data_IF_101917470513
#
_entry.id   IF_101917470513
#
_cell.length_a   1.000
_cell.length_b   1.000
_cell.length_c   1.000
_cell.angle_alpha   90.00
_cell.angle_beta   90.00
_cell.angle_gamma   90.00
#
_symmetry.space_group_name_H-M   'P 1'
#
loop_
_entity.id
_entity.type
_entity.pdbx_description
1 polymer ?
#
# COMPACT_ATOMS: atom_id res chain seq x y z
N UNK A 1 -8.55 2.28 4.41
CA UNK A 1 -8.46 1.94 3.04
C UNK A 1 -9.14 1.05 2.26
N UNK A 2 -10.32 -0.37 2.65
CA UNK A 2 -10.72 -0.88 1.76
C UNK A 2 -10.61 -2.22 1.15
N UNK A 3 -9.06 -1.98 1.18
CA UNK A 3 -8.49 -2.77 0.06
C UNK A 3 -7.94 -4.23 0.57
N UNK A 4 -8.02 -5.34 0.19
CA UNK A 4 -7.31 -6.99 0.27
C UNK A 4 -6.16 -6.54 0.91
N UNK A 5 -5.38 -7.56 1.78
CA UNK A 5 -4.15 -7.68 1.33
C UNK A 5 -3.37 -8.39 0.39
N UNK A 6 -3.88 -9.16 -0.03
CA UNK A 6 -3.39 -9.42 -1.64
C UNK A 6 -3.31 -7.91 -2.42
N UNK A 7 -4.14 -7.11 -2.75
CA UNK A 7 -3.86 -5.98 -3.17
C UNK A 7 -2.67 -5.05 -2.96
N UNK A 8 -2.81 -4.99 -1.83
CA UNK A 8 -1.18 -4.50 -1.02
C UNK A 8 -0.19 -5.06 -1.47
N UNK A 9 0.14 -6.86 -1.27
CA UNK A 9 1.11 -7.34 -1.26
C UNK A 9 1.88 -7.48 -2.88
N UNK A 10 0.73 -6.89 -3.38
CA UNK A 10 0.87 -6.91 -5.29
C UNK A 10 1.60 -5.73 -5.66
N UNK A 11 0.91 -4.95 -5.09
CA UNK A 11 1.52 -3.20 -5.04
C UNK A 11 3.38 -3.06 -4.85
N UNK A 12 3.37 -3.67 -3.39
CA UNK A 12 4.75 -3.91 -2.82
C UNK A 12 5.65 -4.81 -3.82
N UNK A 13 5.16 -5.87 -4.61
CA UNK A 13 5.80 -6.64 -5.26
C UNK A 13 6.09 -5.87 -6.36
N UNK A 14 5.31 -5.40 -7.26
CA UNK A 14 5.52 -4.02 -8.81
C UNK A 14 6.25 -3.16 -8.40
N UNK A 15 6.71 -2.49 -7.10
CA UNK A 15 7.40 -1.29 -6.37
C UNK A 15 6.24 -0.46 -6.21
N UNK A 16 5.18 -0.15 -6.49
CA UNK A 16 4.53 1.25 -6.26
C UNK A 16 4.04 1.30 -5.13
N UNK A 17 4.16 0.57 -3.88
CA UNK A 17 3.86 0.45 -2.51
C UNK A 17 5.42 0.27 -1.94
N UNK A 18 5.98 1.23 -1.24
CA UNK A 18 7.05 1.38 -0.04
C UNK A 18 6.36 0.22 0.66
N UNK A 19 7.46 -0.89 1.26
CA UNK A 19 6.46 -1.58 2.35
C UNK A 19 8.44 -1.79 3.09
N UNK A 20 8.35 -2.08 4.68
CA UNK A 20 9.46 -1.94 5.34
C UNK A 20 9.17 -3.27 6.62
N UNK A 21 10.37 -4.46 5.63
CA UNK A 21 10.57 -5.22 7.13
C UNK A 21 10.63 -5.01 8.79
N UNK A 22 10.02 -5.69 9.46
CA UNK A 22 9.62 -5.35 11.39
C UNK A 22 10.12 -6.73 11.90
N UNK A 23 10.88 -7.09 12.49
CA UNK A 23 11.74 -8.50 12.78
C UNK A 23 11.30 -9.42 11.54
N UNK A 24 11.07 -10.63 11.88
CA UNK A 24 11.92 -11.48 10.96
C UNK A 24 10.37 -11.69 9.77
N UNK A 25 9.30 -11.53 10.27
CA UNK A 25 8.17 -11.64 9.24
C UNK A 25 6.90 -11.12 9.21
N UNK A 26 7.02 -9.64 9.59
CA UNK A 26 6.30 -8.91 9.49
C UNK A 26 6.33 -8.49 8.41
N UNK A 27 5.59 -7.77 8.11
CA UNK A 27 5.97 -6.41 6.77
C UNK A 27 4.97 -5.09 7.22
N UNK A 28 5.22 -3.72 7.22
CA UNK A 28 4.55 -2.64 7.74
C UNK A 28 4.56 -1.92 6.58
N UNK A 29 3.29 -0.96 6.16
CA UNK A 29 3.34 0.05 5.13
C UNK A 29 3.36 1.22 5.83
N UNK A 30 3.50 2.28 5.82
CA UNK A 30 3.37 3.84 5.90
C UNK A 30 1.83 3.79 5.62
N UNK A 31 1.46 4.83 6.72
CA UNK A 31 -0.25 5.34 6.37
C UNK A 31 -0.09 5.93 5.29
N UNK A 32 1.10 7.34 5.41
CA UNK A 32 0.98 8.27 4.37
C UNK A 32 1.42 7.41 3.03
N UNK A 33 2.21 6.47 2.78
CA UNK A 33 2.11 6.00 1.41
C UNK A 33 0.68 5.16 0.82
N UNK A 34 -0.12 4.70 1.65
CA UNK A 34 -1.28 4.00 1.39
C UNK A 34 -2.21 5.32 0.71
N UNK A 35 -2.34 6.60 1.71
CA UNK A 35 -2.91 7.80 1.24
C UNK A 35 -2.59 7.91 0.21
N UNK A 36 -1.43 8.38 -0.19
CA UNK A 36 -0.42 9.05 -1.85
C UNK A 36 -0.98 8.17 -2.44
N UNK A 37 -1.34 6.97 -2.84
CA UNK A 37 -2.37 5.83 -3.63
C UNK A 37 -2.97 5.89 -3.87
N UNK A 38 -4.18 6.85 -3.18
CA UNK A 38 -5.57 7.31 -3.11
C UNK A 38 -5.81 8.62 -4.23
N UNK A 39 -6.35 8.10 -5.51
CA UNK A 39 -6.27 9.76 -6.46
C UNK A 39 -7.54 9.75 -6.14
N UNK A 40 -7.97 10.94 -6.13
CA UNK A 40 -9.35 11.56 -6.74
C UNK A 40 -9.91 11.25 -7.98
N UNK A 41 -10.98 10.50 -8.05
CA UNK A 41 -12.29 10.75 -9.23
C UNK A 41 -12.65 11.76 -9.16
N UNK A 42 -12.75 12.69 -10.26
CA UNK A 42 -13.67 13.60 -10.77
C UNK A 42 -14.67 13.50 -11.02
N UNK A 43 -15.22 14.85 -10.53
CA UNK A 43 -16.94 14.66 -10.35
C UNK A 43 -17.03 14.92 -11.52
N UNK A 44 -18.42 14.92 -13.05
CA UNK A 44 -18.23 15.48 -13.75
C UNK A 44 -19.43 16.43 -13.30
#
# INVERSE_FOLDING_TARGET
YGVSERTLRRRIAEGRLPAYRVGPRSIRVSAEDVAALAKRIPSA
#
